data_IF_003077265759
#
_entry.id   IF_003077265759
#
_cell.length_a   1.000
_cell.length_b   1.000
_cell.length_c   1.000
_cell.angle_alpha   90.00
_cell.angle_beta   90.00
_cell.angle_gamma   90.00
#
_symmetry.space_group_name_H-M   'P 1'
#
loop_
_entity.id
_entity.type
_entity.pdbx_description
1 polymer ?
#
# COMPACT_ATOMS: atom_id res chain seq x y z
N UNK A 1 -53.73 22.89 103.13
CA UNK A 1 -54.22 24.14 103.33
C UNK A 1 -54.33 24.93 102.71
N UNK A 2 -55.76 25.46 103.15
CA UNK A 2 -56.39 26.70 102.22
C UNK A 2 -55.51 27.80 101.68
N UNK A 3 -55.73 28.40 100.90
CA UNK A 3 -56.46 29.64 100.79
C UNK A 3 -56.62 30.51 99.34
N UNK A 4 -58.28 30.41 98.89
CA UNK A 4 -58.87 31.19 98.37
C UNK A 4 -59.05 32.37 98.37
N UNK A 5 -59.03 33.24 97.02
CA UNK A 5 -59.07 34.27 96.93
C UNK A 5 -59.67 35.03 95.66
N UNK A 6 -60.73 34.94 95.28
CA UNK A 6 -61.87 35.27 94.29
C UNK A 6 -61.89 36.91 93.98
N UNK A 7 -61.32 37.21 92.54
CA UNK A 7 -62.22 38.07 92.68
C UNK A 7 -61.55 37.87 90.61
N UNK A 8 -62.54 38.43 89.21
CA UNK A 8 -63.74 38.99 89.42
C UNK A 8 -64.35 38.39 87.87
N UNK A 9 -65.59 38.26 87.03
CA UNK A 9 -66.47 37.20 85.94
C UNK A 9 -65.78 38.39 84.93
N UNK A 10 -64.28 38.20 84.32
CA UNK A 10 -64.27 39.02 82.90
C UNK A 10 -65.22 38.58 81.80
N UNK A 11 -65.91 39.79 81.87
CA UNK A 11 -67.27 39.59 80.48
C UNK A 11 -66.47 38.66 79.43
N UNK A 12 -67.10 37.96 78.31
CA UNK A 12 -67.32 37.69 76.66
C UNK A 12 -66.38 39.26 76.01
N UNK A 13 -65.43 39.61 76.05
CA UNK A 13 -64.85 40.44 75.22
C UNK A 13 -64.76 39.47 73.60
N UNK A 14 -65.56 39.97 72.54
CA UNK A 14 -65.52 39.81 71.31
C UNK A 14 -64.19 39.37 70.51
N UNK A 15 -63.53 38.23 69.99
CA UNK A 15 -61.82 37.87 69.48
C UNK A 15 -62.04 38.77 68.43
N UNK A 16 -62.92 39.73 67.32
CA UNK A 16 -63.01 40.57 66.58
C UNK A 16 -62.67 41.86 66.53
N UNK A 17 -62.16 42.47 67.91
CA UNK A 17 -61.87 43.93 68.42
C UNK A 17 -60.40 44.11 69.16
N UNK A 18 -59.65 42.97 69.38
CA UNK A 18 -58.16 42.51 69.47
C UNK A 18 -57.37 43.18 67.95
N UNK A 19 -57.93 44.19 67.51
CA UNK A 19 -56.87 44.39 66.71
C UNK A 19 -55.85 45.26 66.76
N UNK A 20 -54.69 45.32 66.98
CA UNK A 20 -53.16 45.82 67.34
C UNK A 20 -53.36 46.79 66.18
N UNK A 21 -53.81 48.08 66.32
CA UNK A 21 -52.96 49.03 64.98
C UNK A 21 -51.44 49.21 65.01
N UNK A 22 -51.00 48.20 63.83
CA UNK A 22 -50.05 48.59 63.69
C UNK A 22 -49.90 49.86 62.52
N UNK A 23 -49.74 50.98 63.41
CA UNK A 23 -49.57 52.02 62.37
C UNK A 23 -48.51 51.44 61.10
N UNK A 24 -48.60 51.15 60.17
CA UNK A 24 -47.83 50.77 59.07
C UNK A 24 -46.88 51.77 58.53
N UNK A 25 -47.36 52.81 58.36
CA UNK A 25 -46.88 54.53 58.11
C UNK A 25 -45.39 54.85 58.28
N UNK A 26 -44.94 54.29 59.66
CA UNK A 26 -43.78 54.71 60.13
C UNK A 26 -42.81 53.43 60.04
N UNK A 27 -43.39 52.53 59.46
CA UNK A 27 -42.17 50.89 58.97
C UNK A 27 -41.50 51.32 57.10
N UNK A 28 -42.76 52.34 56.30
CA UNK A 28 -42.66 52.00 55.13
C UNK A 28 -41.76 52.57 53.58
N UNK A 29 -40.84 53.67 54.21
CA UNK A 29 -39.84 54.08 53.13
C UNK A 29 -38.59 53.91 53.60
N UNK A 30 -37.88 53.94 54.39
CA UNK A 30 -36.41 52.97 54.42
C UNK A 30 -36.60 51.89 54.66
N UNK A 31 -36.82 51.13 54.85
CA UNK A 31 -36.90 49.34 54.29
C UNK A 31 -37.58 48.95 53.29
N UNK A 32 -38.25 49.45 52.57
CA UNK A 32 -38.68 49.59 50.77
C UNK A 32 -37.40 49.88 50.31
N UNK A 33 -36.88 50.80 49.98
CA UNK A 33 -36.02 51.10 49.55
C UNK A 33 -34.45 50.34 49.80
N UNK A 34 -34.36 49.77 50.82
CA UNK A 34 -33.28 48.69 51.15
C UNK A 34 -33.42 47.87 50.95
N UNK A 35 -35.03 46.90 50.46
CA UNK A 35 -35.35 45.89 49.75
C UNK A 35 -35.10 45.81 48.33
N UNK A 36 -35.65 47.39 47.67
CA UNK A 36 -35.14 47.29 46.32
C UNK A 36 -33.74 47.78 45.65
N UNK A 37 -33.02 48.03 46.64
CA UNK A 37 -31.23 47.56 46.57
C UNK A 37 -30.74 46.50 47.08
N UNK A 38 -31.08 45.74 47.57
CA UNK A 38 -30.86 44.20 47.69
C UNK A 38 -31.46 43.42 46.42
N UNK A 39 -32.55 43.98 46.20
CA UNK A 39 -32.97 43.28 44.68
C UNK A 39 -32.35 43.38 43.19
N UNK A 40 -32.04 44.74 43.42
CA UNK A 40 -30.81 45.55 42.39
C UNK A 40 -29.91 44.70 42.38
N UNK A 41 -29.27 44.52 43.35
CA UNK A 41 -27.47 43.96 43.55
C UNK A 41 -27.87 42.37 43.35
N UNK A 42 -28.87 41.98 43.96
CA UNK A 42 -29.13 40.07 43.27
C UNK A 42 -29.07 40.17 41.92
N UNK A 43 -29.83 40.75 41.37
CA UNK A 43 -30.05 40.85 39.68
C UNK A 43 -28.86 41.29 39.07
N UNK A 44 -27.88 42.23 39.35
CA UNK A 44 -26.43 42.36 38.60
C UNK A 44 -26.03 41.50 38.90
N UNK A 45 -25.94 40.67 40.04
CA UNK A 45 -24.92 39.07 40.45
C UNK A 45 -25.17 37.97 39.72
N UNK A 46 -26.52 37.97 39.81
CA UNK A 46 -27.51 36.99 38.46
C UNK A 46 -27.21 37.18 36.95
N UNK A 47 -27.47 38.29 36.69
CA UNK A 47 -26.41 38.87 35.09
C UNK A 47 -25.38 38.53 34.91
N UNK A 48 -24.40 38.91 36.34
CA UNK A 48 -22.88 38.70 35.91
C UNK A 48 -22.44 37.05 35.77
N UNK A 49 -23.13 36.39 36.66
CA UNK A 49 -23.28 34.78 36.78
C UNK A 49 -23.34 34.00 35.31
N UNK A 50 -24.49 34.63 34.82
CA UNK A 50 -24.85 34.03 33.66
C UNK A 50 -24.36 34.49 32.30
N UNK A 51 -23.49 35.59 32.48
CA UNK A 51 -22.06 36.39 31.16
C UNK A 51 -20.77 35.36 32.09
N UNK A 52 -20.71 35.37 33.39
CA UNK A 52 -19.54 34.11 32.85
C UNK A 52 -19.51 32.90 32.70
N UNK A 53 -20.90 31.99 32.80
CA UNK A 53 -21.59 30.88 32.27
C UNK A 53 -21.28 30.72 30.69
N UNK A 54 -22.15 31.91 30.07
CA UNK A 54 -22.04 32.03 28.90
C UNK A 54 -20.11 32.08 28.13
N UNK A 55 -19.24 33.01 28.82
CA UNK A 55 -17.93 32.68 28.71
C UNK A 55 -17.14 31.59 28.24
N UNK A 56 -17.33 31.13 29.90
CA UNK A 56 -16.73 29.68 30.08
C UNK A 56 -17.75 28.71 29.13
N UNK A 57 -18.89 28.64 28.44
CA UNK A 57 -19.62 27.42 27.37
C UNK A 57 -18.98 27.87 26.01
N UNK A 58 -18.43 29.24 25.62
CA UNK A 58 -17.95 29.74 24.42
C UNK A 58 -16.84 29.35 24.21
N UNK A 59 -15.77 29.35 25.26
CA UNK A 59 -14.49 29.08 25.37
C UNK A 59 -14.69 27.65 25.05
N UNK A 60 -15.27 26.39 26.10
CA UNK A 60 -15.47 25.19 25.71
C UNK A 60 -15.75 25.10 24.52
N UNK A 61 -16.83 25.45 24.00
CA UNK A 61 -17.29 25.52 22.43
C UNK A 61 -16.33 25.70 21.49
N UNK A 62 -15.08 26.59 21.49
CA UNK A 62 -14.45 26.84 21.09
C UNK A 62 -12.71 26.12 20.96
N UNK A 63 -12.66 25.80 22.25
CA UNK A 63 -11.68 24.89 21.88
C UNK A 63 -11.96 23.03 21.48
N UNK A 64 -13.74 22.69 22.11
CA UNK A 64 -13.93 21.60 21.07
C UNK A 64 -13.63 22.09 19.62
N UNK A 65 -14.33 22.38 18.73
CA UNK A 65 -13.60 23.01 17.64
C UNK A 65 -12.28 23.39 16.81
N UNK A 66 -11.21 23.77 18.11
CA UNK A 66 -10.07 23.45 17.43
C UNK A 66 -9.64 22.16 17.66
N UNK A 67 -9.69 21.30 18.61
CA UNK A 67 -10.06 19.90 18.65
C UNK A 67 -10.37 19.27 17.63
N UNK A 68 -11.45 19.13 17.30
CA UNK A 68 -12.11 18.63 16.14
C UNK A 68 -11.52 19.17 14.68
N UNK A 69 -10.91 20.66 14.69
CA UNK A 69 -10.32 20.65 13.34
C UNK A 69 -8.91 19.98 13.39
N UNK A 70 -8.06 20.17 14.45
CA UNK A 70 -6.93 19.56 14.47
C UNK A 70 -6.72 18.02 14.01
N UNK A 71 -8.06 17.47 14.75
CA UNK A 71 -8.20 15.77 14.70
C UNK A 71 -8.63 15.63 12.91
N UNK A 72 -9.31 16.80 11.96
CA UNK A 72 -10.01 16.15 10.88
C UNK A 72 -8.25 16.82 9.98
N UNK A 73 -7.69 17.64 10.55
CA UNK A 73 -6.13 17.66 9.59
C UNK A 73 -5.38 16.15 9.93
N UNK A 74 -5.60 16.12 10.67
CA UNK A 74 -4.32 14.89 11.07
C UNK A 74 -4.84 13.69 10.20
N UNK A 75 -5.92 13.39 10.48
CA UNK A 75 -6.63 12.05 9.61
C UNK A 75 -6.62 12.34 7.93
N UNK A 76 -7.04 13.57 7.54
CA UNK A 76 -6.59 14.11 6.01
C UNK A 76 -4.98 14.06 5.93
N UNK A 77 -4.14 14.29 6.80
CA UNK A 77 -2.66 14.35 6.40
C UNK A 77 -2.26 12.51 6.51
N UNK A 78 -2.85 11.81 7.72
CA UNK A 78 -2.62 10.33 7.41
C UNK A 78 -3.35 9.73 5.70
N UNK A 79 -4.30 10.21 5.79
CA UNK A 79 -4.91 9.21 4.43
C UNK A 79 -4.24 10.14 3.11
N UNK A 80 -3.62 11.18 3.15
CA UNK A 80 -2.56 11.48 2.18
C UNK A 80 -1.65 10.98 1.77
N UNK A 81 -1.16 10.40 3.28
CA UNK A 81 0.53 9.72 3.73
C UNK A 81 0.11 8.00 3.28
N UNK A 82 -0.95 8.00 2.92
CA UNK A 82 -1.54 6.43 2.47
C UNK A 82 -1.51 6.16 1.44
N UNK A 83 -2.46 7.29 0.21
CA UNK A 83 -2.21 7.12 -0.49
C UNK A 83 -1.86 7.58 -1.60
N UNK A 84 -0.29 8.00 -1.11
CA UNK A 84 0.84 8.46 -1.20
C UNK A 84 1.41 7.38 -1.11
N UNK A 85 2.14 6.94 -0.69
CA UNK A 85 2.88 5.38 0.08
C UNK A 85 1.62 4.72 -1.04
N UNK A 86 0.93 3.71 -1.00
CA UNK A 86 0.06 3.16 -2.33
C UNK A 86 0.18 3.53 -3.77
N UNK A 87 0.26 4.71 -3.69
CA UNK A 87 0.64 4.73 -5.14
C UNK A 87 1.99 4.83 -5.99
N UNK A 88 2.94 5.12 -4.59
CA UNK A 88 4.83 4.32 -4.77
C UNK A 88 4.37 2.83 -4.74
N UNK A 89 3.85 2.28 -3.84
CA UNK A 89 3.93 1.02 -4.03
C UNK A 89 3.46 0.39 -5.54
N UNK A 90 2.49 0.91 -6.18
CA UNK A 90 1.83 0.52 -6.96
C UNK A 90 2.85 0.55 -8.14
N UNK A 91 3.45 1.82 -8.75
CA UNK A 91 4.48 2.56 -9.17
C UNK A 91 5.67 1.36 -9.27
N UNK A 92 6.42 1.36 -8.17
CA UNK A 92 7.26 0.42 -8.06
C UNK A 92 7.19 -1.08 -7.79
N UNK A 93 6.09 -1.34 -8.36
CA UNK A 93 5.41 -2.77 -8.34
C UNK A 93 5.00 -3.25 -10.48
N UNK A 94 4.71 -1.68 -10.72
CA UNK A 94 4.59 -1.73 -12.67
C UNK A 94 6.03 -1.61 -12.88
N UNK A 95 7.18 -1.15 -12.16
CA UNK A 95 8.05 -1.08 -12.48
C UNK A 95 8.66 -2.36 -12.85
N UNK A 96 8.94 -2.95 -11.52
CA UNK A 96 9.43 -3.63 -11.43
C UNK A 96 8.90 -5.15 -12.24
N UNK A 97 7.52 -5.15 -12.52
CA UNK A 97 6.98 -5.90 -13.66
C UNK A 97 7.53 -5.56 -15.18
N UNK A 98 7.44 -4.58 -15.18
CA UNK A 98 8.07 -3.59 -16.85
C UNK A 98 9.59 -4.60 -17.09
N UNK A 99 10.55 -4.71 -15.86
CA UNK A 99 11.91 -5.19 -15.56
C UNK A 99 11.61 -6.27 -15.90
N UNK A 100 11.21 -7.47 -15.11
CA UNK A 100 11.19 -8.38 -15.37
C UNK A 100 10.37 -8.99 -16.69
N UNK A 101 9.99 -8.85 -17.36
CA UNK A 101 8.62 -8.41 -19.08
C UNK A 101 10.25 -8.24 -19.93
N UNK A 102 11.24 -7.35 -19.74
CA UNK A 102 11.99 -7.02 -20.44
C UNK A 102 13.06 -7.98 -20.30
N UNK A 103 13.70 -8.31 -19.16
CA UNK A 103 14.32 -9.26 -19.04
C UNK A 103 14.06 -10.91 -19.28
N UNK A 104 12.59 -11.25 -19.20
CA UNK A 104 12.02 -12.13 -20.20
C UNK A 104 12.49 -12.19 -21.66
N UNK A 105 12.20 -11.08 -22.20
CA UNK A 105 12.08 -10.68 -23.54
C UNK A 105 13.91 -10.68 -24.03
N UNK A 106 14.70 -10.07 -23.41
CA UNK A 106 16.08 -10.03 -23.65
C UNK A 106 16.57 -11.91 -23.57
N UNK A 107 15.94 -12.51 -22.77
CA UNK A 107 16.29 -14.02 -23.08
C UNK A 107 15.90 -14.57 -23.79
N UNK A 108 14.31 -14.51 -24.39
CA UNK A 108 13.78 -15.36 -25.13
C UNK A 108 14.34 -14.53 -26.80
N UNK A 109 14.98 -13.65 -26.83
CA UNK A 109 15.43 -13.24 -27.49
C UNK A 109 17.03 -13.30 -28.47
N UNK A 110 17.78 -13.79 -27.28
CA UNK A 110 18.91 -14.29 -26.75
C UNK A 110 19.58 -15.96 -27.29
N UNK A 111 18.18 -16.39 -26.77
CA UNK A 111 17.99 -17.90 -27.11
C UNK A 111 17.46 -17.95 -28.46
N UNK A 112 16.74 -16.85 -29.19
CA UNK A 112 16.20 -17.28 -30.59
C UNK A 112 17.80 -16.87 -31.85
N UNK A 113 17.87 -16.22 -31.02
CA UNK A 113 19.69 -15.69 -31.82
C UNK A 113 20.77 -16.73 -32.09
N UNK A 114 20.83 -17.43 -30.82
CA UNK A 114 21.51 -18.51 -30.63
C UNK A 114 21.29 -19.65 -31.15
N UNK A 115 19.87 -20.11 -31.35
CA UNK A 115 19.53 -21.20 -32.03
C UNK A 115 19.41 -20.92 -33.73
N UNK A 116 19.10 -19.55 -34.23
CA UNK A 116 19.32 -19.33 -35.15
C UNK A 116 20.92 -19.26 -35.79
N UNK A 117 22.07 -18.90 -34.98
CA UNK A 117 22.80 -18.81 -35.31
C UNK A 117 23.35 -20.55 -35.55
N UNK A 118 23.27 -21.16 -34.61
CA UNK A 118 23.46 -22.59 -34.77
C UNK A 118 22.34 -23.37 -36.02
N UNK A 119 21.67 -22.96 -36.35
CA UNK A 119 20.77 -23.49 -37.21
C UNK A 119 21.86 -22.58 -38.97
N UNK A 120 22.22 -21.88 -39.05
CA UNK A 120 22.79 -21.00 -40.38
C UNK A 120 24.65 -21.82 -40.13
N UNK A 121 25.42 -22.27 -38.60
CA UNK A 121 26.07 -23.03 -39.01
C UNK A 121 26.08 -24.41 -39.03
N UNK A 122 24.81 -25.04 -38.74
CA UNK A 122 24.71 -26.31 -39.67
C UNK A 122 24.18 -26.18 -40.89
N UNK A 123 23.94 -24.97 -41.42
CA UNK A 123 23.20 -25.51 -42.64
C UNK A 123 24.41 -25.19 -43.15
N UNK A 124 25.57 -24.02 -43.40
CA UNK A 124 27.55 -23.80 -43.76
C UNK A 124 28.13 -25.26 -43.56
N UNK A 125 27.66 -25.92 -42.60
CA UNK A 125 28.01 -27.41 -42.44
C UNK A 125 27.81 -28.21 -43.82
N UNK A 126 26.69 -28.30 -43.41
CA UNK A 126 25.88 -29.43 -44.44
C UNK A 126 26.31 -28.67 -45.76
N UNK A 127 26.17 -28.16 -46.48
CA UNK A 127 26.54 -27.24 -47.50
C UNK A 127 28.25 -27.55 -48.05
N UNK A 128 29.15 -27.16 -47.04
CA UNK A 128 30.75 -27.75 -47.21
C UNK A 128 30.60 -29.24 -47.23
N UNK A 129 30.46 -30.35 -46.41
CA UNK A 129 30.18 -31.55 -46.25
C UNK A 129 29.77 -32.06 -47.27
N UNK A 130 28.81 -31.59 -47.99
CA UNK A 130 28.11 -32.48 -49.60
C UNK A 130 28.64 -31.66 -50.43
N UNK A 131 29.47 -30.74 -50.80
CA UNK A 131 30.84 -30.39 -51.77
C UNK A 131 31.70 -31.12 -51.38
N UNK A 132 32.28 -31.51 -50.52
CA UNK A 132 33.55 -32.22 -50.11
C UNK A 132 33.05 -33.67 -50.75
N UNK A 133 32.05 -34.36 -50.54
CA UNK A 133 31.70 -35.62 -50.86
C UNK A 133 31.46 -35.45 -52.27
N UNK A 134 30.89 -34.87 -52.88
CA UNK A 134 30.59 -34.48 -54.24
C UNK A 134 32.16 -34.36 -55.27
N UNK A 135 33.21 -33.58 -54.50
CA UNK A 135 34.46 -33.42 -55.17
C UNK A 135 35.16 -35.00 -54.84
N UNK A 136 34.70 -35.70 -53.60
CA UNK A 136 35.64 -37.18 -53.37
C UNK A 136 34.80 -38.23 -54.38
N UNK A 137 34.41 -37.80 -54.81
CA UNK A 137 32.85 -39.24 -55.28
C UNK A 137 32.05 -39.91 -54.41
N UNK A 138 32.03 -39.41 -53.63
CA UNK A 138 31.50 -40.34 -52.39
C UNK A 138 29.70 -39.92 -52.25
N UNK A 139 29.36 -40.55 -53.35
CA UNK A 139 27.80 -41.34 -53.94
C UNK A 139 27.03 -41.76 -52.91
N UNK A 140 27.32 -42.18 -51.60
CA UNK A 140 26.34 -42.94 -50.22
C UNK A 140 26.25 -42.32 -49.22
N UNK A 141 26.75 -40.94 -49.60
CA UNK A 141 26.54 -39.91 -48.19
C UNK A 141 28.02 -39.86 -47.12
N UNK A 142 27.59 -39.49 -46.35
CA UNK A 142 28.89 -39.14 -44.93
C UNK A 142 29.70 -40.56 -44.60
N UNK A 143 28.56 -41.68 -44.01
CA UNK A 143 29.04 -42.92 -43.71
C UNK A 143 29.17 -43.97 -45.31
N UNK A 144 28.82 -43.43 -45.90
CA UNK A 144 28.61 -44.55 -47.32
C UNK A 144 30.54 -44.96 -48.19
N UNK A 145 30.74 -45.92 -48.26
CA UNK A 145 32.01 -46.26 -48.75
C UNK A 145 32.44 -45.86 -50.57
N UNK A 146 33.23 -45.17 -50.93
CA UNK A 146 33.60 -45.57 -52.28
C UNK A 146 33.86 -46.85 -52.21
N UNK A 147 34.09 -47.41 -53.31
CA UNK A 147 34.74 -49.09 -53.72
C UNK A 147 35.74 -48.38 -54.66
N UNK A 148 36.72 -49.06 -55.05
CA UNK A 148 37.21 -49.34 -56.52
C UNK A 148 38.39 -50.25 -56.29
N UNK A 149 37.94 -51.02 -57.43
CA UNK A 149 38.95 -52.36 -57.86
C UNK A 149 38.52 -53.03 -56.37
N UNK A 150 39.48 -53.30 -55.59
CA UNK A 150 39.75 -54.06 -54.37
C UNK A 150 40.11 -53.05 -53.24
N UNK A 151 39.67 -51.65 -53.58
CA UNK A 151 40.05 -50.96 -51.99
C UNK A 151 38.99 -50.03 -51.57
N UNK A 152 38.16 -50.22 -50.53
CA UNK A 152 37.35 -49.20 -50.25
C UNK A 152 37.92 -48.20 -48.74
N UNK A 153 37.63 -46.81 -49.35
CA UNK A 153 37.74 -45.85 -48.85
C UNK A 153 36.50 -45.30 -48.11
N UNK A 154 36.99 -44.66 -47.09
CA UNK A 154 35.37 -43.71 -46.59
C UNK A 154 35.75 -42.11 -46.29
N UNK A 155 34.54 -41.42 -46.47
CA UNK A 155 34.79 -39.92 -46.39
C UNK A 155 35.75 -39.61 -45.35
N UNK A 156 35.40 -40.16 -44.14
CA UNK A 156 36.46 -39.53 -42.93
C UNK A 156 37.71 -39.95 -42.97
N UNK A 157 38.25 -40.79 -43.53
CA UNK A 157 39.52 -41.57 -43.82
C UNK A 157 40.18 -40.59 -44.99
N UNK A 158 39.21 -40.18 -45.95
CA UNK A 158 39.64 -39.38 -47.10
C UNK A 158 40.40 -37.82 -46.46
N UNK A 159 39.11 -37.33 -45.53
CA UNK A 159 39.92 -36.25 -44.93
C UNK A 159 41.22 -36.25 -44.06
N UNK A 160 40.86 -37.42 -43.31
CA UNK A 160 41.94 -37.52 -42.38
C UNK A 160 43.20 -37.92 -43.21
N UNK A 161 43.14 -38.04 -44.37
CA UNK A 161 44.46 -38.33 -45.11
C UNK A 161 44.68 -37.42 -45.89
N UNK A 162 43.86 -36.09 -46.15
CA UNK A 162 44.09 -34.89 -46.47
C UNK A 162 44.43 -33.71 -45.31
N UNK A 163 44.89 -34.14 -44.16
CA UNK A 163 44.86 -33.12 -43.40
C UNK A 163 43.79 -32.24 -43.09
N UNK A 164 42.98 -32.15 -43.47
CA UNK A 164 42.06 -31.36 -43.15
C UNK A 164 41.01 -31.52 -42.03
N UNK A 165 41.17 -31.04 -40.91
CA UNK A 165 40.83 -31.55 -39.53
C UNK A 165 39.45 -30.48 -39.23
N UNK A 166 39.29 -29.70 -40.18
CA UNK A 166 37.78 -28.84 -39.80
C UNK A 166 36.74 -29.90 -40.38
N UNK A 167 37.20 -30.62 -42.00
CA UNK A 167 36.34 -31.20 -42.49
C UNK A 167 35.92 -33.18 -41.86
N UNK A 168 37.34 -33.15 -40.92
CA UNK A 168 36.93 -34.52 -40.22
C UNK A 168 36.38 -34.64 -38.94
N UNK A 169 36.24 -32.89 -38.55
CA UNK A 169 35.12 -32.55 -37.44
C UNK A 169 33.79 -32.69 -37.81
N UNK A 170 33.46 -31.87 -39.18
CA UNK A 170 32.50 -31.93 -39.81
C UNK A 170 31.49 -32.79 -40.00
N UNK A 171 32.35 -34.06 -40.41
CA UNK A 171 31.51 -35.64 -40.97
C UNK A 171 31.47 -35.80 -39.61
N UNK A 172 32.67 -36.05 -38.55
CA UNK A 172 32.03 -36.70 -37.66
C UNK A 172 30.80 -36.13 -37.09
N UNK A 173 30.15 -34.81 -37.02
CA UNK A 173 29.10 -34.41 -36.39
C UNK A 173 27.95 -34.21 -37.56
N UNK A 174 27.84 -34.54 -38.96
CA UNK A 174 27.26 -35.32 -39.84
C UNK A 174 26.86 -37.00 -39.66
N UNK A 175 27.67 -37.45 -38.52
CA UNK A 175 27.10 -38.82 -38.31
C UNK A 175 28.67 -40.08 -38.77
N UNK A 176 29.38 -39.20 -39.38
CA UNK A 176 30.18 -40.19 -39.93
C UNK A 176 30.75 -40.82 -38.69
N UNK A 177 31.10 -42.38 -38.81
CA UNK A 177 31.37 -43.18 -37.70
C UNK A 177 33.03 -43.16 -37.46
N UNK A 178 33.54 -43.11 -36.59
CA UNK A 178 35.17 -43.13 -36.85
C UNK A 178 35.71 -44.39 -36.41
N UNK A 179 35.05 -45.76 -36.19
CA UNK A 179 35.61 -46.93 -35.70
C UNK A 179 35.65 -47.87 -37.27
N UNK A 180 35.29 -47.18 -38.75
CA UNK A 180 34.81 -47.72 -39.87
C UNK A 180 36.13 -47.92 -39.96
N UNK A 181 36.53 -49.13 -40.66
CA UNK A 181 37.74 -49.66 -41.32
C UNK A 181 37.71 -50.20 -42.72
N UNK A 182 39.03 -49.22 -43.14
CA UNK A 182 39.19 -49.48 -44.46
C UNK A 182 39.64 -50.94 -44.91
N UNK A 183 39.73 -51.08 -46.50
CA UNK A 183 40.15 -52.31 -46.59
C UNK A 183 41.46 -52.64 -46.15
N UNK A 184 42.55 -52.17 -45.72
CA UNK A 184 43.67 -52.42 -44.77
C UNK A 184 42.87 -52.62 -43.40
N UNK A 185 42.45 -52.69 -42.74
CA UNK A 185 41.98 -52.96 -41.51
C UNK A 185 41.55 -51.64 -40.55
#
# INVERSE_FOLDING_TARGET
>A
MAAIFSCRPCSLLDPTQDTVRFDGAAMSDEKLGAVDVALEAQRLREEEAEQARLRTEAGLAEERRREEEARARREREAQQRRAEEQRRREAERREAEERALAEERRWAQAERERAEAAEVEARKRTVEVTKFLKDNGFAKGTAGPKKFLMRTTYPLHAAAKSGNAAMVEMLLLEGAHPAQKNSAG
#
